data_IF_540189231586
#
_entry.id   IF_540189231586
#
_cell.length_a   1.000
_cell.length_b   1.000
_cell.length_c   1.000
_cell.angle_alpha   90.00
_cell.angle_beta   90.00
_cell.angle_gamma   90.00
#
_symmetry.space_group_name_H-M   'P 1'
#
loop_
_entity.id
_entity.type
_entity.pdbx_description
1 polymer ?
#
# COMPACT_ATOMS: atom_id res chain seq x y z
N UNK A 1 -12.58 -13.99 11.29
CA UNK A 1 -11.12 -13.85 11.29
C UNK A 1 -10.09 -14.23 10.43
N UNK A 2 -10.68 -15.24 9.45
CA UNK A 2 -9.25 -15.79 8.78
C UNK A 2 -8.50 -14.66 7.36
N UNK A 3 -10.10 -14.02 6.53
CA UNK A 3 -9.93 -13.14 5.37
C UNK A 3 -8.49 -11.92 5.93
N UNK A 4 -9.11 -11.17 7.15
CA UNK A 4 -8.31 -9.64 7.43
C UNK A 4 -5.99 -10.91 8.00
N UNK A 5 -6.17 -11.55 8.14
CA UNK A 5 -5.43 -12.30 8.17
C UNK A 5 -4.37 -12.50 6.69
N UNK A 6 -4.98 -12.52 5.61
CA UNK A 6 -4.59 -12.48 4.55
C UNK A 6 -4.65 -14.73 4.21
N UNK A 7 -5.44 -15.43 4.58
CA UNK A 7 -5.83 -16.91 3.82
C UNK A 7 -5.98 -16.95 2.92
N UNK A 8 -5.58 -15.93 1.97
CA UNK A 8 -5.65 -16.35 -0.05
C UNK A 8 -4.36 -16.43 -0.63
N UNK A 9 -4.13 -17.43 -1.03
CA UNK A 9 -3.06 -17.30 -2.00
C UNK A 9 -3.70 -16.66 -3.36
N UNK A 10 -2.54 -15.46 -3.25
CA UNK A 10 -3.01 -14.22 -4.04
C UNK A 10 -1.19 -14.11 -4.87
N UNK A 11 -1.16 -14.08 -6.09
CA UNK A 11 0.15 -13.89 -6.66
C UNK A 11 0.27 -12.66 -6.69
N UNK A 12 2.01 -12.26 -6.79
CA UNK A 12 2.21 -10.97 -6.80
C UNK A 12 2.16 -10.48 -7.60
N UNK A 13 1.23 -10.82 -8.87
CA UNK A 13 0.71 -9.64 -10.01
C UNK A 13 -0.28 -9.21 -9.59
N UNK A 14 -1.43 -10.14 -9.25
CA UNK A 14 -2.28 -10.02 -8.42
C UNK A 14 -2.71 -8.55 -7.29
N UNK A 15 -1.69 -9.00 -6.42
CA UNK A 15 -1.05 -8.08 -5.47
C UNK A 15 -0.69 -6.88 -6.08
N UNK A 16 -0.30 -6.89 -7.00
CA UNK A 16 0.47 -5.48 -7.79
C UNK A 16 -0.94 -4.94 -8.52
N UNK A 17 -1.95 -5.56 -8.83
CA UNK A 17 -3.53 -5.15 -9.61
C UNK A 17 -4.07 -4.24 -8.52
N UNK A 18 -4.10 -4.83 -7.01
CA UNK A 18 -4.45 -4.51 -6.27
C UNK A 18 -4.47 -3.03 -5.49
N UNK A 19 -2.88 -3.30 -4.96
CA UNK A 19 -2.17 -1.63 -4.74
C UNK A 19 -2.02 -1.05 -5.58
N UNK A 20 -2.38 -0.83 -7.21
CA UNK A 20 -2.34 -0.26 -8.11
C UNK A 20 -3.47 0.93 -8.03
N UNK A 21 -5.01 0.80 -7.16
CA UNK A 21 -5.99 1.26 -6.89
C UNK A 21 -5.46 2.04 -6.08
N UNK A 22 -4.46 2.50 -5.34
CA UNK A 22 -4.12 3.33 -4.35
C UNK A 22 -2.90 4.04 -4.76
N UNK A 23 -2.07 3.42 -5.25
CA UNK A 23 -0.90 4.37 -5.83
C UNK A 23 -0.94 4.99 -7.38
N UNK A 24 -2.17 4.43 -8.11
CA UNK A 24 -2.92 5.45 -9.19
C UNK A 24 -3.84 6.03 -8.71
N UNK A 25 -4.37 7.19 -7.68
CA UNK A 25 -5.08 7.92 -7.46
C UNK A 25 -6.85 7.28 -7.17
N UNK A 26 -6.66 6.40 -7.04
CA UNK A 26 -8.17 5.27 -7.22
C UNK A 26 -8.43 4.69 -8.65
N UNK A 27 -7.60 4.27 -8.94
CA UNK A 27 -7.54 3.60 -10.77
C UNK A 27 -7.07 2.26 -10.25
N UNK A 28 -7.86 0.87 -10.69
CA UNK A 28 -7.15 0.05 -10.65
C UNK A 28 -6.75 -0.71 -12.08
N UNK A 29 -5.39 -0.81 -11.87
CA UNK A 29 -4.76 -1.58 -13.27
C UNK A 29 -4.33 -2.69 -13.64
N UNK A 30 -4.66 -3.69 -14.54
CA UNK A 30 -4.42 -5.08 -14.80
C UNK A 30 -2.86 -4.55 -15.21
N UNK A 31 -1.87 -5.14 -14.30
CA UNK A 31 -0.41 -5.62 -15.01
C UNK A 31 -0.63 -6.05 -16.03
N UNK A 32 0.12 -5.54 -17.07
CA UNK A 32 1.04 -6.29 -18.50
C UNK A 32 2.12 -6.79 -18.47
N UNK A 33 2.62 -7.64 -19.25
CA UNK A 33 3.96 -7.61 -20.00
C UNK A 33 3.94 -7.47 -21.36
N UNK A 34 3.03 -7.95 -22.17
CA UNK A 34 3.28 -6.99 -23.67
C UNK A 34 2.56 -5.94 -24.25
N UNK A 35 3.11 -5.13 -24.63
CA UNK A 35 2.50 -3.64 -25.20
C UNK A 35 1.81 -4.03 -26.83
N UNK A 36 3.02 -4.89 -27.07
CA UNK A 36 2.77 -4.16 -28.71
C UNK A 36 3.66 -5.67 -29.24
N UNK A 37 3.19 -6.56 -30.34
CA UNK A 37 3.87 -7.51 -31.44
C UNK A 37 4.06 -7.04 -32.61
N UNK A 38 5.54 -6.45 -33.27
CA UNK A 38 5.45 -6.23 -34.75
C UNK A 38 5.68 -7.08 -35.91
N UNK A 39 5.12 -7.00 -36.55
CA UNK A 39 5.67 -8.24 -37.73
C UNK A 39 7.04 -7.49 -38.24
N UNK A 40 7.90 -8.29 -39.13
CA UNK A 40 9.49 -8.28 -39.93
C UNK A 40 9.23 -6.81 -40.62
N UNK A 41 8.09 -6.56 -41.05
CA UNK A 41 7.92 -5.73 -41.75
C UNK A 41 7.44 -4.42 -41.22
N UNK A 42 7.00 -4.55 -39.60
CA UNK A 42 6.88 -3.10 -38.95
C UNK A 42 5.33 -3.28 -38.98
N UNK A 43 4.76 -3.93 -39.41
CA UNK A 43 3.13 -3.98 -39.33
C UNK A 43 2.96 -4.42 -37.99
N UNK A 44 1.65 -3.38 -37.23
CA UNK A 44 1.24 -4.28 -35.93
C UNK A 44 0.77 -5.16 -36.14
N UNK A 45 0.76 -6.30 -35.43
CA UNK A 45 0.47 -7.80 -34.97
C UNK A 45 -0.65 -8.04 -33.84
N UNK A 46 -0.19 -7.44 -33.19
CA UNK A 46 -0.79 -7.18 -31.64
C UNK A 46 -0.50 -6.27 -30.77
N UNK A 47 -1.49 -5.38 -29.87
CA UNK A 47 -1.49 -4.22 -29.66
C UNK A 47 -2.39 -4.00 -28.31
N UNK A 48 -1.90 -4.66 -26.61
CA UNK A 48 -2.61 -4.48 -25.80
C UNK A 48 -2.84 -2.78 -25.38
N UNK A 49 -4.52 -3.10 -24.91
CA UNK A 49 -4.46 -1.71 -24.19
C UNK A 49 -4.50 -1.68 -22.80
N UNK A 50 -4.61 -0.61 -22.21
CA UNK A 50 -4.25 -0.67 -20.42
C UNK A 50 -5.44 -1.33 -20.37
N UNK A 51 -6.18 -2.43 -19.59
CA UNK A 51 -6.92 -2.63 -18.79
C UNK A 51 -7.55 -1.94 -17.72
N UNK A 52 -8.37 -1.13 -17.28
CA UNK A 52 -8.54 -0.36 -15.93
C UNK A 52 -10.02 -0.65 -15.03
N UNK A 53 -9.78 -0.30 -14.23
CA UNK A 53 -11.18 -0.21 -13.44
C UNK A 53 -10.95 1.17 -13.02
N UNK A 54 -11.40 2.17 -13.41
CA UNK A 54 -11.06 3.31 -13.40
C UNK A 54 -12.73 3.58 -11.68
N UNK A 55 -12.06 4.74 -11.53
CA UNK A 55 -12.63 4.86 -9.95
C UNK A 55 -13.34 4.17 -9.30
N UNK A 56 -12.24 3.29 -9.09
CA UNK A 56 -12.39 2.56 -7.81
C UNK A 56 -12.43 2.87 -6.42
N UNK A 57 -11.91 4.14 -6.05
CA UNK A 57 -11.98 4.84 -4.83
C UNK A 57 -11.94 6.22 -5.58
N UNK A 58 -11.85 7.15 -4.79
CA UNK A 58 -11.62 8.82 -4.92
C UNK A 58 -10.56 9.44 -5.08
N UNK A 59 -9.67 9.75 -5.64
CA UNK A 59 -8.22 10.41 -5.45
C UNK A 59 -7.98 10.55 -4.04
N UNK A 60 -8.60 11.37 -3.60
CA UNK A 60 -8.64 12.13 -1.84
C UNK A 60 -8.30 11.05 -0.78
N UNK A 61 -9.47 9.53 -1.20
CA UNK A 61 -9.76 8.55 -0.73
C UNK A 61 -8.39 7.71 -0.60
N UNK A 62 -7.75 7.49 -1.73
CA UNK A 62 -6.75 6.67 -2.12
C UNK A 62 -5.28 7.59 -1.63
N UNK A 63 -5.24 8.82 -1.73
CA UNK A 63 -4.33 9.95 -0.70
C UNK A 63 -4.45 9.57 0.80
N UNK A 64 -5.76 9.30 1.68
CA UNK A 64 -5.75 8.77 2.89
C UNK A 64 -5.10 7.86 3.11
N UNK A 65 -5.32 6.78 1.95
CA UNK A 65 -4.39 5.21 2.52
C UNK A 65 -3.38 5.66 2.47
N UNK A 66 -2.92 6.60 1.63
CA UNK A 66 -1.22 6.45 0.89
C UNK A 66 -0.56 6.90 2.15
N UNK A 67 -1.43 7.84 3.23
CA UNK A 67 -0.69 8.45 4.20
C UNK A 67 -0.67 7.57 5.58
N UNK A 68 -2.04 7.43 5.65
CA UNK A 68 -1.82 5.84 6.29
C UNK A 68 -0.80 4.86 6.10
N UNK A 69 -0.20 4.25 4.81
CA UNK A 69 0.41 3.53 4.60
C UNK A 69 2.07 4.24 4.78
N UNK A 70 2.41 4.93 4.55
CA UNK A 70 3.47 6.06 4.52
C UNK A 70 4.14 5.78 6.45
N UNK A 71 2.67 5.81 6.96
CA UNK A 71 3.32 5.33 8.52
C UNK A 71 3.85 4.15 8.99
N UNK A 72 3.39 3.32 7.84
CA UNK A 72 4.35 1.94 8.59
C UNK A 72 5.35 2.27 7.87
N UNK A 73 5.42 2.84 6.90
CA UNK A 73 7.47 2.85 6.89
C UNK A 73 8.08 4.05 7.92
N UNK A 74 7.13 4.93 8.58
CA UNK A 74 8.34 6.20 8.92
C UNK A 74 7.86 5.44 10.78
N UNK A 75 6.96 4.63 11.41
CA UNK A 75 7.00 4.61 12.56
C UNK A 75 6.65 3.20 13.02
N UNK A 76 5.85 2.15 11.65
CA UNK A 76 5.94 0.89 11.46
C UNK A 76 6.81 -0.17 11.66
N UNK A 77 5.87 -1.22 10.77
CA UNK A 77 6.99 -2.62 10.55
C UNK A 77 7.73 -2.72 9.45
N UNK A 78 7.39 -1.16 8.32
CA UNK A 78 7.91 -1.56 7.00
C UNK A 78 9.08 -0.66 7.58
N UNK A 79 9.71 -0.37 8.74
CA UNK A 79 10.87 0.97 8.53
C UNK A 79 12.37 0.55 7.57
N UNK A 80 12.29 -0.72 7.45
CA UNK A 80 13.47 -1.09 6.59
C UNK A 80 12.84 -1.11 4.65
N UNK A 81 12.02 -0.24 4.50
CA UNK A 81 11.53 -0.03 3.06
C UNK A 81 11.98 1.60 2.89
N UNK A 82 12.85 2.03 3.88
CA UNK A 82 12.97 3.35 3.95
C UNK A 82 13.93 4.00 2.57
N UNK A 83 13.31 4.76 1.83
CA UNK A 83 14.55 5.49 0.70
C UNK A 83 14.71 6.61 0.96
N UNK A 84 16.22 7.44 1.04
CA UNK A 84 16.17 8.43 1.59
C UNK A 84 15.75 9.58 0.69
N UNK A 85 15.38 10.62 1.03
CA UNK A 85 14.30 11.52 0.25
C UNK A 85 13.33 11.12 -0.40
N UNK A 86 12.76 10.00 -0.51
CA UNK A 86 11.90 9.55 -1.50
C UNK A 86 10.94 9.22 -0.15
N UNK A 87 9.11 9.46 -0.65
CA UNK A 87 8.29 9.27 -0.36
C UNK A 87 7.57 7.71 -0.04
N UNK A 88 7.56 6.36 0.35
CA UNK A 88 7.71 5.17 0.33
C UNK A 88 5.86 5.28 0.88
N UNK A 89 5.17 4.58 0.19
CA UNK A 89 4.23 4.24 1.07
C UNK A 89 4.08 2.68 0.66
N UNK A 90 3.58 1.47 1.81
CA UNK A 90 3.60 -0.02 2.54
C UNK A 90 3.41 -0.89 3.12
N UNK A 91 3.16 -1.88 3.35
CA UNK A 91 3.07 -2.73 4.14
C UNK A 91 3.88 -4.00 4.10
N UNK A 92 4.08 -4.39 4.96
CA UNK A 92 4.30 -5.97 5.17
C UNK A 92 3.03 -6.66 5.79
N UNK A 93 3.47 -8.11 4.84
CA UNK A 93 3.01 -8.98 5.20
C UNK A 93 3.93 -10.33 5.70
N UNK A 94 3.04 -11.21 6.29
CA UNK A 94 3.72 -12.47 7.40
C UNK A 94 2.76 -13.67 8.12
N UNK A 95 2.91 -14.21 7.22
CA UNK A 95 2.03 -15.97 7.28
C UNK A 95 2.44 -16.45 8.14
N UNK A 96 1.53 -17.52 8.96
CA UNK A 96 1.71 -18.12 10.38
C UNK A 96 2.93 -19.24 9.78
N UNK A 97 3.95 -19.36 10.94
CA UNK A 97 5.51 -20.29 10.73
C UNK A 97 6.34 -19.13 10.12
N UNK A 98 6.28 -17.80 9.85
CA UNK A 98 7.16 -17.55 8.78
C UNK A 98 7.45 -18.07 7.76
N UNK A 99 6.29 -18.36 6.58
CA UNK A 99 6.66 -19.32 5.53
C UNK A 99 6.81 -18.49 4.52
N UNK A 100 5.88 -17.40 4.42
CA UNK A 100 5.81 -16.29 3.80
C UNK A 100 5.98 -14.96 4.33
N UNK A 101 6.70 -14.14 3.39
CA UNK A 101 7.25 -12.96 3.84
C UNK A 101 6.49 -12.17 2.41
N UNK A 102 6.02 -10.45 3.18
CA UNK A 102 5.42 -9.77 1.76
C UNK A 102 5.78 -8.41 2.40
N UNK A 103 6.11 -7.61 0.81
CA UNK A 103 6.15 -6.43 1.28
C UNK A 103 5.54 -5.63 -0.06
N UNK A 104 4.47 -5.00 0.08
CA UNK A 104 3.99 -4.69 -1.35
C UNK A 104 3.63 -3.32 -0.76
N UNK A 105 4.40 -2.20 -1.77
CA UNK A 105 4.75 -0.53 -1.72
C UNK A 105 5.17 0.03 -3.08
N UNK A 106 4.99 0.92 -2.88
CA UNK A 106 5.16 2.12 -3.68
C UNK A 106 5.84 3.44 -3.41
N UNK A 107 6.14 3.99 -4.47
CA UNK A 107 6.58 5.22 -4.65
C UNK A 107 5.58 6.31 -5.41
N UNK A 108 5.77 7.65 -5.35
CA UNK A 108 4.75 8.26 -6.52
C UNK A 108 4.70 7.66 -8.20
N UNK A 109 5.63 7.12 -8.45
CA UNK A 109 5.85 7.05 -9.95
C UNK A 109 6.17 5.53 -10.20
N UNK A 110 6.36 4.54 -9.05
CA UNK A 110 6.71 3.42 -9.26
C UNK A 110 5.99 2.22 -7.88
N UNK A 111 5.35 1.27 -8.33
CA UNK A 111 4.82 -0.03 -7.05
C UNK A 111 5.76 -0.79 -7.16
N UNK A 112 6.46 -1.65 -6.30
CA UNK A 112 7.25 -2.83 -6.38
C UNK A 112 6.27 -3.64 -5.12
N UNK A 113 6.29 -5.21 -5.84
CA UNK A 113 5.80 -6.28 -4.85
C UNK A 113 6.45 -7.41 -4.41
N UNK A 114 7.12 -7.76 -3.31
CA UNK A 114 8.15 -8.72 -2.82
C UNK A 114 7.36 -9.82 -1.98
N UNK A 115 7.68 -11.21 -2.62
CA UNK A 115 7.47 -11.84 -2.12
C UNK A 115 8.69 -12.79 -1.41
N UNK A 116 8.76 -13.63 -0.52
CA UNK A 116 9.48 -14.11 -0.08
C UNK A 116 9.12 -15.49 0.42
N UNK A 117 9.74 -16.35 -0.42
CA UNK A 117 9.04 -17.72 0.52
C UNK A 117 9.86 -19.53 0.08
N UNK A 118 9.82 -20.13 0.51
CA UNK A 118 10.28 -21.43 0.35
C UNK A 118 9.37 -22.41 -0.65
N UNK A 119 10.07 -23.08 -1.14
CA UNK A 119 9.03 -23.80 -2.81
C UNK A 119 8.25 -25.17 -1.96
N UNK A 120 9.15 -25.33 -1.02
CA UNK A 120 8.99 -26.42 0.13
C UNK A 120 7.37 -26.24 1.26
N UNK A 121 7.13 -25.13 1.39
CA UNK A 121 6.52 -24.08 2.60
C UNK A 121 7.14 -24.29 3.71
N UNK A 122 7.92 -25.12 3.74
CA UNK A 122 8.92 -24.86 4.96
C UNK A 122 9.28 -23.52 5.58
N UNK A 123 9.14 -23.01 6.63
CA UNK A 123 9.64 -21.85 7.69
C UNK A 123 11.14 -21.06 7.00
N UNK A 124 10.68 -19.89 6.75
CA UNK A 124 12.36 -19.01 6.03
C UNK A 124 13.57 -18.79 6.90
N UNK A 125 12.77 -19.01 7.88
CA UNK A 125 13.81 -19.14 9.44
C UNK A 125 13.56 -17.65 9.96
N UNK A 126 14.66 -17.40 10.74
CA UNK A 126 14.61 -16.57 11.61
C UNK A 126 14.80 -15.36 10.97
N UNK A 127 13.98 -14.26 11.28
CA UNK A 127 14.26 -12.95 10.30
C UNK A 127 13.60 -12.89 8.90
N UNK A 128 12.63 -14.14 8.70
CA UNK A 128 12.38 -13.70 7.12
C UNK A 128 10.42 -13.69 7.39
N UNK A 129 10.83 -12.52 8.16
CA UNK A 129 9.08 -11.11 8.09
C UNK A 129 9.13 -10.38 6.74
N UNK A 130 8.05 -9.87 6.42
CA UNK A 130 8.01 -8.99 5.54
C UNK A 130 8.94 -7.97 5.90
N UNK A 131 8.96 -7.36 7.41
CA UNK A 131 9.72 -6.01 7.64
C UNK A 131 10.94 -6.69 7.93
N UNK A 132 11.63 -7.72 7.95
CA UNK A 132 13.05 -8.37 7.86
C UNK A 132 14.06 -8.68 6.59
N UNK A 133 12.92 -9.23 5.89
CA UNK A 133 13.85 -9.78 4.72
C UNK A 133 13.00 -8.96 3.23
N UNK A 134 11.36 -9.14 3.00
CA UNK A 134 11.40 -8.23 2.01
C UNK A 134 11.00 -6.86 1.61
N UNK A 135 11.03 -5.94 2.81
CA UNK A 135 11.25 -4.89 2.86
C UNK A 135 12.27 -4.47 2.09
N UNK A 136 13.45 -4.72 2.88
CA UNK A 136 14.75 -4.47 2.46
C UNK A 136 15.23 -4.59 1.01
N UNK A 137 14.52 -5.98 0.33
CA UNK A 137 14.84 -6.03 -0.91
C UNK A 137 13.98 -5.47 -1.70
N UNK A 138 12.63 -4.63 -1.35
CA UNK A 138 11.99 -3.21 -1.91
C UNK A 138 13.36 -2.14 -1.72
N UNK A 139 13.25 -1.54 -0.63
CA UNK A 139 14.32 -1.03 -0.16
C UNK A 139 15.55 -0.72 -1.39
N UNK A 140 16.56 -2.17 -1.19
CA UNK A 140 17.11 -2.13 -2.46
C UNK A 140 17.18 -1.92 -4.10
N UNK A 141 16.21 -2.60 -4.40
CA UNK A 141 15.49 -1.89 -5.85
C UNK A 141 15.40 -0.86 -6.04
N UNK A 142 14.29 0.03 -4.90
CA UNK A 142 14.19 1.31 -5.22
C UNK A 142 15.38 2.83 -5.40
N UNK A 143 16.05 2.05 -4.03
CA UNK A 143 17.63 2.85 -4.12
C UNK A 143 18.14 2.74 -5.59
N UNK A 144 18.00 1.67 -6.01
CA UNK A 144 18.69 2.23 -7.41
C UNK A 144 18.35 2.36 -8.78
N UNK A 145 17.16 2.18 -8.25
CA UNK A 145 15.52 3.01 -9.31
C UNK A 145 15.74 4.20 -9.25
N UNK A 146 16.03 5.08 -8.10
CA UNK A 146 16.22 6.09 -8.01
C UNK A 146 17.88 6.61 -8.08
N UNK A 147 18.40 6.11 -8.47
CA UNK A 147 19.84 6.45 -8.95
C UNK A 147 20.02 6.34 -10.36
N UNK A 148 19.10 5.37 -10.55
CA UNK A 148 19.19 5.50 -12.63
C UNK A 148 18.17 6.56 -13.31
N UNK A 149 17.13 6.61 -12.85
CA UNK A 149 16.42 7.56 -12.77
C UNK A 149 16.08 9.14 -11.61
N UNK A 150 17.43 9.85 -11.55
CA UNK A 150 17.25 11.04 -10.67
C UNK A 150 15.84 12.12 -10.48
N UNK A 151 15.39 11.88 -12.36
CA UNK A 151 14.16 12.84 -12.62
C UNK A 151 13.00 11.75 -11.51
N UNK A 152 12.80 11.03 -11.22
CA UNK A 152 11.57 10.41 -11.06
C UNK A 152 10.98 11.22 -9.53
N UNK A 153 9.58 11.47 -9.30
CA UNK A 153 8.68 12.32 -8.64
C UNK A 153 9.36 11.59 -6.95
N UNK A 154 9.56 12.10 -5.61
CA UNK A 154 10.06 12.05 -4.66
C UNK A 154 9.04 11.94 -3.57
N UNK A 155 7.83 12.84 -3.84
CA UNK A 155 6.85 13.21 -2.86
C UNK A 155 5.24 12.73 -3.73
N UNK A 156 4.48 12.00 -2.90
CA UNK A 156 3.12 12.00 -3.15
C UNK A 156 2.21 13.43 -3.72
N UNK A 157 1.92 13.32 -4.57
CA UNK A 157 1.25 14.79 -5.05
C UNK A 157 -0.30 14.54 -4.26
N UNK A 158 -0.38 15.73 -3.49
CA UNK A 158 -1.60 15.54 -2.80
C UNK A 158 -2.79 15.90 -3.98
N UNK A 159 -4.00 15.55 -4.14
CA UNK A 159 -5.11 15.92 -4.80
C UNK A 159 -5.84 16.80 -3.72
N UNK A 160 -6.35 17.82 -4.58
CA UNK A 160 -7.74 18.55 -4.00
C UNK A 160 -8.62 17.67 -3.13
N UNK A 161 -9.53 18.18 -1.98
CA UNK A 161 -10.80 17.82 -1.55
C UNK A 161 -9.51 16.59 -0.43
N UNK A 162 -8.26 17.04 -0.07
CA UNK A 162 -7.53 16.32 1.64
C UNK A 162 -7.22 17.85 2.08
N UNK A 163 -8.07 17.67 3.22
CA UNK A 163 -7.44 18.54 4.17
C UNK A 163 -6.82 18.06 5.19
N UNK A 164 -6.57 19.25 6.33
CA UNK A 164 -5.25 19.14 7.12
C UNK A 164 -6.06 19.65 8.61
N UNK A 165 -6.24 18.56 9.42
CA UNK A 165 -6.48 18.87 10.50
C UNK A 165 -5.72 19.04 12.34
N UNK A 166 -5.61 19.36 13.13
CA UNK A 166 -5.10 19.52 14.04
C UNK A 166 -6.15 20.45 15.54
N UNK A 167 -6.42 19.32 16.20
CA UNK A 167 -7.39 19.51 17.16
C UNK A 167 -7.27 19.71 18.89
N UNK A 168 -5.94 19.40 18.58
CA UNK A 168 -5.03 19.15 20.33
C UNK A 168 -5.18 17.28 20.21
N UNK A 169 -6.15 16.56 20.14
CA UNK A 169 -6.35 15.51 20.06
C UNK A 169 -5.52 14.12 18.94
N UNK A 170 -6.63 15.05 18.04
CA UNK A 170 -6.01 14.29 16.83
C UNK A 170 -4.90 14.93 15.46
N UNK A 171 -4.23 14.50 15.19
CA UNK A 171 -3.24 15.46 13.82
C UNK A 171 -3.39 14.55 12.89
N UNK A 172 -3.91 14.63 11.62
CA UNK A 172 -4.12 13.84 10.53
C UNK A 172 -4.78 14.74 9.20
N UNK A 173 -4.78 13.65 8.25
CA UNK A 173 -5.74 14.08 7.25
C UNK A 173 -6.54 13.50 6.95
N UNK A 174 -7.84 14.27 6.56
CA UNK A 174 -9.63 13.90 6.45
C UNK A 174 -9.93 14.57 4.81
N UNK A 175 -10.99 14.12 5.14
CA UNK A 175 -12.22 14.45 3.26
C UNK A 175 -13.44 14.23 3.89
N UNK A 176 -13.99 15.31 2.90
CA UNK A 176 -15.52 14.75 3.00
C UNK A 176 -15.94 13.88 3.15
N UNK A 177 -15.49 12.36 2.32
CA UNK A 177 -16.00 11.38 2.78
C UNK A 177 -15.72 10.69 4.23
N UNK A 178 -14.47 10.75 4.37
CA UNK A 178 -13.78 10.59 6.03
C UNK A 178 -13.19 11.66 6.82
N UNK A 179 -14.75 12.24 7.73
CA UNK A 179 -14.20 13.15 8.38
C UNK A 179 -13.66 13.32 9.54
N UNK A 180 -13.35 14.15 10.36
CA UNK A 180 -12.78 13.56 11.84
C UNK A 180 -13.77 13.30 13.10
N UNK A 181 -13.41 12.64 13.92
CA UNK A 181 -14.43 12.36 14.48
C UNK A 181 -14.73 13.55 15.50
N UNK A 182 -16.02 14.02 15.45
CA UNK A 182 -16.77 14.68 16.14
C UNK A 182 -16.49 14.93 18.01
N UNK A 183 -15.56 15.27 18.77
CA UNK A 183 -16.00 14.84 19.99
C UNK A 183 -17.08 15.27 20.56
N UNK A 184 -17.71 13.36 20.85
CA UNK A 184 -18.83 13.40 21.51
C UNK A 184 -18.68 13.78 22.52
N UNK A 185 -18.86 15.08 23.54
CA UNK A 185 -18.72 15.10 25.04
C UNK A 185 -19.55 14.13 25.86
N UNK A 186 -18.00 13.46 26.45
CA UNK A 186 -18.44 12.18 27.43
C UNK A 186 -20.28 11.55 27.96
N UNK A 187 -20.68 10.68 27.85
CA UNK A 187 -21.76 10.57 28.79
C UNK A 187 -21.78 11.20 29.66
N UNK A 188 -22.97 11.43 30.38
CA UNK A 188 -24.18 11.31 31.13
C UNK A 188 -23.93 9.64 32.33
N UNK A 189 -23.56 10.17 32.86
CA UNK A 189 -23.16 9.31 33.98
C UNK A 189 -24.44 8.06 33.94
N UNK A 190 -23.80 6.38 33.85
CA UNK A 190 -24.88 5.45 34.06
C UNK A 190 -24.90 5.29 35.44
N UNK A 191 -24.84 5.88 36.62
CA UNK A 191 -24.68 5.73 37.97
C UNK A 191 -26.32 6.02 38.73
N UNK A 192 -27.11 5.30 38.59
CA UNK A 192 -28.53 5.44 39.09
C UNK A 192 -29.60 4.08 38.44
N UNK A 193 -29.53 3.22 38.70
CA UNK A 193 -30.27 2.27 38.41
C UNK A 193 -29.90 0.60 38.88
N UNK A 194 -29.46 0.72 39.66
CA UNK A 194 -29.29 -0.91 40.37
C UNK A 194 -29.93 -1.04 41.28
N UNK A 195 -31.23 -0.53 41.95
CA UNK A 195 -32.21 -0.72 43.05
C UNK A 195 -33.27 -1.14 42.60
N UNK A 196 -33.40 -2.97 43.07
CA UNK A 196 -34.43 -4.20 43.33
C UNK A 196 -35.43 -4.18 42.13
N UNK A 197 -35.70 -5.48 41.38
CA UNK A 197 -36.02 -6.74 41.80
C UNK A 197 -36.00 -8.17 41.06
#
# INVERSE_FOLDING_TARGET
MSIALGNLGVSPVKMAQIYSAFANGGHMIEPRLISKVLSRNGTVIYESKTQEIADFTTPPQAYLMTDILKDVIKRGTGRNAQVKGVEVAGKTGTTNKNVDAWFCGYSPSTEVIVWMGRDNNRPIGRGGTGGGTSAPAFAYFMKRLYKMYPNLPRKFPRPEGVYNARNGVITGLYTDLSPLPTQTKSATNPESDFDLF
#
